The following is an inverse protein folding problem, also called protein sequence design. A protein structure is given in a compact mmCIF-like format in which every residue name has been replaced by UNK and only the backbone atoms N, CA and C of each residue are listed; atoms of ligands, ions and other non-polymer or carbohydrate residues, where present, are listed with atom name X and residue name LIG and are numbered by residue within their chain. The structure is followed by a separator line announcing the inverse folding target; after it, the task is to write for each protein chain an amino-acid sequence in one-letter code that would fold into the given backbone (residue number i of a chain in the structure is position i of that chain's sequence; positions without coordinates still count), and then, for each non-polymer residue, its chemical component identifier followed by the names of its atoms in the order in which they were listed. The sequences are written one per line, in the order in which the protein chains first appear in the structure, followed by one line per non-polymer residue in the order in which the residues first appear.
data_IF_147256806619
#
_entry.id   IF_147256806619
#
_cell.length_a   1.000
_cell.length_b   1.000
_cell.length_c   1.000
_cell.angle_alpha   90.00
_cell.angle_beta   90.00
_cell.angle_gamma   90.00
#
_symmetry.space_group_name_H-M   'P 1'
#
loop_
_entity.id
_entity.type
_entity.pdbx_description
1 polymer ?
#
# COMPACT_ATOMS: atom_id res chain seq x y z
N UNK A 1 7.74 7.08 -87.61
CA UNK A 1 7.76 5.43 -87.08
C UNK A 1 7.25 5.53 -85.67
N UNK A 2 6.69 4.64 -85.19
CA UNK A 2 5.76 4.32 -84.13
C UNK A 2 6.44 3.09 -83.44
N UNK A 3 6.59 3.15 -82.13
CA UNK A 3 6.95 1.77 -81.47
C UNK A 3 5.51 1.50 -80.95
N UNK A 4 5.91 0.34 -80.34
CA UNK A 4 4.74 -0.47 -79.31
C UNK A 4 4.28 0.10 -77.92
N UNK A 5 5.17 1.05 -77.38
CA UNK A 5 5.06 1.27 -76.56
C UNK A 5 4.07 2.85 -76.85
N UNK A 6 3.76 3.50 -77.73
CA UNK A 6 3.25 4.80 -78.81
C UNK A 6 4.18 6.17 -79.00
N UNK A 7 5.94 5.58 -78.29
CA UNK A 7 6.99 6.47 -78.95
C UNK A 7 6.81 6.65 -79.84
N UNK A 8 7.37 7.46 -80.71
CA UNK A 8 8.05 7.87 -82.22
C UNK A 8 9.25 8.27 -82.52
N UNK A 9 9.82 7.79 -83.15
CA UNK A 9 11.42 8.07 -84.25
C UNK A 9 11.48 8.82 -85.09
N UNK A 10 11.70 10.01 -85.13
CA UNK A 10 11.59 10.93 -86.61
C UNK A 10 12.79 10.65 -87.11
N UNK A 11 13.19 10.74 -88.00
CA UNK A 11 14.26 10.67 -89.17
C UNK A 11 14.71 11.46 -89.88
N UNK A 12 15.46 12.81 -89.37
CA UNK A 12 15.78 13.86 -90.73
C UNK A 12 16.14 13.80 -92.62
N UNK A 13 16.16 14.13 -93.05
CA UNK A 13 16.36 13.81 -94.24
C UNK A 13 17.78 14.24 -94.41
N UNK A 14 18.06 12.66 -94.91
CA UNK A 14 19.75 12.23 -94.59
C UNK A 14 20.50 11.78 -93.73
N UNK A 15 19.62 12.05 -92.58
CA UNK A 15 20.27 10.88 -91.32
C UNK A 15 20.30 9.74 -91.40
N UNK A 16 20.99 8.71 -90.66
CA UNK A 16 20.65 7.29 -90.24
C UNK A 16 20.16 6.99 -88.66
N UNK A 17 20.28 7.47 -88.08
CA UNK A 17 20.03 7.95 -86.94
C UNK A 17 18.67 8.52 -86.51
N UNK A 18 17.79 7.98 -85.60
CA UNK A 18 16.73 8.71 -84.94
C UNK A 18 16.64 8.12 -83.87
N UNK A 19 16.05 9.01 -82.85
CA UNK A 19 15.78 9.13 -81.13
C UNK A 19 14.23 9.33 -81.56
N UNK A 20 13.96 8.24 -80.31
CA UNK A 20 12.09 8.47 -79.65
C UNK A 20 11.90 9.57 -79.28
N UNK A 21 10.78 9.95 -79.06
CA UNK A 21 10.01 10.97 -77.93
C UNK A 21 10.55 9.95 -76.67
N UNK A 22 10.13 10.65 -75.83
CA UNK A 22 10.14 10.55 -74.06
C UNK A 22 8.95 9.61 -74.02
N UNK A 23 9.10 8.74 -73.13
CA UNK A 23 7.94 7.48 -72.59
C UNK A 23 8.34 7.36 -71.26
N UNK A 24 6.67 6.89 -70.64
CA UNK A 24 7.10 6.82 -69.06
C UNK A 24 7.55 5.25 -68.47
N UNK A 25 8.22 5.52 -67.73
CA UNK A 25 8.72 4.08 -67.15
C UNK A 25 7.92 3.87 -65.95
N UNK A 26 8.03 2.84 -65.07
CA UNK A 26 7.49 2.29 -63.70
C UNK A 26 8.66 3.28 -62.72
N UNK A 27 7.56 3.97 -61.79
CA UNK A 27 8.24 5.19 -61.05
C UNK A 27 9.18 3.99 -59.79
N UNK A 28 10.42 5.19 -59.19
CA UNK A 28 10.84 4.89 -58.17
C UNK A 28 9.91 4.54 -56.91
N UNK A 29 10.02 3.50 -55.89
CA UNK A 29 9.23 3.53 -54.78
C UNK A 29 10.36 2.81 -53.79
N UNK A 30 9.74 2.08 -52.61
CA UNK A 30 10.49 1.28 -51.92
C UNK A 30 10.32 -0.14 -51.96
N UNK A 31 10.19 -0.67 -52.83
CA UNK A 31 9.25 -2.40 -53.08
C UNK A 31 10.08 -2.65 -54.12
N UNK A 32 10.55 -3.85 -54.05
CA UNK A 32 11.52 -4.65 -55.04
C UNK A 32 10.50 -4.49 -56.38
N UNK A 33 10.94 -3.94 -56.92
CA UNK A 33 9.51 -3.88 -58.74
C UNK A 33 10.85 -4.05 -59.53
N UNK A 34 10.71 -3.63 -60.98
CA UNK A 34 11.97 -4.52 -61.89
C UNK A 34 10.93 -4.74 -63.40
N UNK A 35 11.32 -3.52 -64.26
CA UNK A 35 10.29 -4.24 -65.35
C UNK A 35 11.57 -4.65 -67.15
N UNK A 36 10.81 -5.33 -67.42
CA UNK A 36 11.45 -5.34 -68.65
C UNK A 36 10.36 -5.74 -69.48
N UNK A 37 10.71 -4.67 -70.51
CA UNK A 37 9.81 -5.00 -71.66
C UNK A 37 10.38 -4.76 -73.27
N UNK A 38 9.60 -5.85 -74.24
CA UNK A 38 10.08 -5.37 -75.56
C UNK A 38 8.98 -4.30 -76.12
N UNK A 39 10.38 -3.33 -76.96
CA UNK A 39 9.86 -2.40 -77.41
C UNK A 39 9.89 -3.09 -79.20
N UNK A 40 9.01 -2.73 -80.15
CA UNK A 40 8.71 -3.22 -81.55
C UNK A 40 8.27 -1.96 -82.20
N UNK A 41 8.58 -2.15 -83.67
CA UNK A 41 8.12 -1.00 -84.93
C UNK A 41 6.83 -1.59 -84.89
N UNK A 42 5.61 -0.84 -84.53
CA UNK A 42 4.33 -1.28 -85.30
C UNK A 42 3.46 -0.31 -86.43
N UNK A 43 4.40 0.43 -86.41
CA UNK A 43 4.43 1.29 -87.49
C UNK A 43 5.40 2.10 -87.99
N UNK A 44 5.74 1.97 -89.36
CA UNK A 44 7.03 2.04 -90.59
C UNK A 44 7.07 3.91 -90.40
N UNK A 45 5.22 4.29 -90.38
CA UNK A 45 4.72 5.34 -91.37
C UNK A 45 5.00 5.13 -92.93
N UNK A 46 4.72 7.02 -93.34
CA UNK A 46 5.38 7.17 -95.00
C UNK A 46 6.41 7.05 -95.45
N UNK A 47 7.19 6.23 -96.27
CA UNK A 47 8.53 6.11 -96.77
C UNK A 47 9.00 5.49 -98.21
N UNK A 48 9.49 6.20 -98.62
CA UNK A 48 10.21 6.37 -100.15
C UNK A 48 10.79 4.67 -100.17
N UNK A 49 11.08 3.99 -98.97
CA UNK A 49 11.74 2.31 -99.57
C UNK A 49 11.34 1.55 -100.25
N UNK A 50 12.13 0.99 -101.26
CA UNK A 50 12.16 -0.75 -102.19
C UNK A 50 11.10 -1.61 -101.04
N UNK A 51 12.17 -2.00 -99.82
CA UNK A 51 11.73 -2.54 -98.91
C UNK A 51 12.33 -2.04 -97.33
N UNK A 52 11.36 -2.24 -96.19
CA UNK A 52 12.26 -1.77 -95.63
C UNK A 52 11.87 -2.48 -94.12
N UNK A 53 13.14 -3.08 -93.09
CA UNK A 53 12.96 -3.80 -92.10
C UNK A 53 12.44 -3.78 -90.92
N UNK A 54 11.46 -3.78 -90.37
CA UNK A 54 10.28 -3.41 -88.72
C UNK A 54 11.20 -4.67 -87.73
N UNK A 55 11.65 -5.76 -88.15
CA UNK A 55 11.36 -6.79 -87.42
C UNK A 55 12.38 -7.33 -86.03
N UNK A 56 13.24 -6.02 -86.32
CA UNK A 56 13.92 -5.80 -84.90
C UNK A 56 13.14 -5.48 -83.89
N UNK A 57 13.81 -6.19 -82.60
CA UNK A 57 13.23 -5.58 -81.65
C UNK A 57 14.27 -4.77 -80.57
N UNK A 58 14.00 -3.97 -79.35
CA UNK A 58 14.42 -3.70 -78.32
C UNK A 58 13.85 -4.19 -77.10
N UNK A 59 15.06 -4.23 -76.27
CA UNK A 59 14.66 -4.38 -74.92
C UNK A 59 14.70 -3.55 -73.89
N UNK A 60 13.78 -3.17 -73.36
CA UNK A 60 14.18 -1.62 -72.13
C UNK A 60 14.17 -2.78 -70.93
N UNK A 61 15.00 -2.65 -70.12
CA UNK A 61 15.14 -3.05 -68.85
C UNK A 61 15.43 -1.86 -67.68
N UNK A 62 14.07 -1.48 -66.67
CA UNK A 62 14.21 -0.75 -65.46
C UNK A 62 15.26 -1.59 -64.32
N UNK A 63 16.27 -1.14 -64.03
CA UNK A 63 16.84 -1.36 -62.94
C UNK A 63 16.02 -0.54 -62.08
N UNK A 64 15.76 -1.65 -60.45
CA UNK A 64 15.74 -1.04 -59.41
C UNK A 64 16.96 -0.49 -58.71
N UNK A 65 16.41 0.80 -58.22
CA UNK A 65 16.95 1.44 -56.74
C UNK A 65 16.95 0.83 -55.93
N UNK A 66 17.86 0.72 -54.82
CA UNK A 66 17.46 0.52 -53.51
C UNK A 66 17.16 1.40 -52.29
N UNK A 67 16.44 1.62 -51.92
CA UNK A 67 15.74 2.81 -50.66
C UNK A 67 15.50 2.44 -49.59
N UNK A 68 16.21 2.05 -48.54
CA UNK A 68 16.55 1.95 -47.05
C UNK A 68 15.52 2.34 -46.38
N UNK A 69 14.01 1.56 -45.97
CA UNK A 69 13.12 1.79 -45.01
C UNK A 69 13.70 1.47 -43.60
N UNK A 70 13.63 2.62 -42.76
CA UNK A 70 14.01 2.55 -41.12
C UNK A 70 12.86 2.56 -40.56
N UNK A 71 12.45 1.73 -39.44
CA UNK A 71 11.36 1.64 -38.83
C UNK A 71 11.98 1.41 -37.08
N UNK A 72 11.54 2.40 -36.88
CA UNK A 72 12.40 2.75 -35.33
C UNK A 72 11.08 2.75 -34.12
N UNK A 73 11.33 2.75 -32.68
CA UNK A 73 10.40 2.33 -31.83
C UNK A 73 11.08 3.34 -30.71
N UNK A 74 10.66 4.14 -30.31
CA UNK A 74 10.64 4.99 -28.94
C UNK A 74 10.35 5.21 -27.84
N UNK A 75 10.51 4.72 -26.58
CA UNK A 75 10.00 5.18 -25.52
C UNK A 75 9.06 6.64 -24.86
N UNK A 76 8.29 6.89 -24.16
CA UNK A 76 7.69 8.18 -23.29
C UNK A 76 9.12 8.72 -22.32
N UNK A 77 9.77 7.81 -22.19
CA UNK A 77 10.72 7.96 -21.12
C UNK A 77 10.08 6.86 -19.60
N UNK A 78 10.71 7.41 -18.52
CA UNK A 78 10.54 6.63 -17.36
C UNK A 78 9.50 7.20 -16.43
N UNK A 79 8.32 6.23 -16.31
CA UNK A 79 7.16 6.61 -15.81
C UNK A 79 6.55 6.05 -14.71
N UNK A 80 5.70 6.32 -13.75
CA UNK A 80 5.23 5.90 -12.41
C UNK A 80 4.44 4.42 -12.58
N UNK A 81 3.94 3.64 -11.37
CA UNK A 81 3.07 3.08 -11.59
C UNK A 81 1.56 2.71 -12.16
N UNK A 82 0.75 4.31 -11.79
CA UNK A 82 -0.05 5.07 -12.05
C UNK A 82 -0.14 5.49 -13.57
N UNK A 83 1.23 5.05 -14.16
CA UNK A 83 0.72 5.89 -15.83
C UNK A 83 0.97 4.95 -16.48
N UNK A 84 0.52 4.96 -17.73
CA UNK A 84 0.82 4.03 -19.02
C UNK A 84 2.38 4.37 -19.68
N UNK A 85 2.95 3.20 -19.89
CA UNK A 85 3.90 3.20 -20.57
C UNK A 85 3.59 3.39 -22.35
N UNK A 86 3.93 4.28 -22.47
CA UNK A 86 3.91 4.51 -24.15
C UNK A 86 4.84 4.42 -24.93
N UNK A 87 4.61 3.16 -26.45
CA UNK A 87 5.98 3.41 -27.22
C UNK A 87 5.36 3.83 -28.69
N UNK A 88 5.60 4.95 -29.12
CA UNK A 88 5.71 5.24 -30.73
C UNK A 88 6.87 4.66 -31.51
N UNK A 89 6.16 3.72 -32.81
CA UNK A 89 6.66 3.18 -33.39
C UNK A 89 6.40 4.06 -34.56
N UNK A 90 7.80 4.27 -35.52
CA UNK A 90 7.91 5.45 -36.67
C UNK A 90 8.74 4.97 -37.68
N UNK A 91 8.03 5.07 -38.71
CA UNK A 91 8.62 5.08 -40.14
C UNK A 91 9.54 6.40 -40.33
N UNK A 92 10.81 6.53 -41.14
CA UNK A 92 11.61 7.41 -41.27
C UNK A 92 11.09 7.82 -42.87
N UNK A 93 9.68 7.94 -43.46
CA UNK A 93 9.27 8.38 -43.97
C UNK A 93 7.73 7.51 -44.37
N UNK A 94 6.70 8.68 -45.15
CA UNK A 94 5.49 8.19 -44.95
C UNK A 94 5.39 7.34 -46.10
N UNK A 95 4.53 6.26 -45.84
CA UNK A 95 4.48 4.91 -47.10
C UNK A 95 3.12 5.26 -47.47
N UNK A 96 2.54 5.00 -48.58
CA UNK A 96 1.31 4.66 -49.60
C UNK A 96 0.25 3.80 -49.04
N UNK A 97 0.77 2.75 -48.66
CA UNK A 97 0.30 1.55 -48.10
C UNK A 97 0.21 1.15 -46.73
N UNK A 98 -0.62 0.63 -45.72
CA UNK A 98 -0.26 0.08 -44.13
C UNK A 98 1.29 -0.51 -44.10
N UNK A 99 1.93 0.39 -43.35
CA UNK A 99 2.86 -0.83 -42.55
C UNK A 99 2.72 -1.31 -41.57
N UNK A 100 2.12 -2.78 -41.28
CA UNK A 100 1.89 -3.63 -40.59
C UNK A 100 3.28 -3.95 -39.65
N UNK A 101 3.63 -3.39 -38.28
CA UNK A 101 4.75 -3.45 -37.69
C UNK A 101 4.43 -4.92 -36.50
N UNK A 102 5.62 -5.71 -35.81
CA UNK A 102 5.09 -6.73 -35.24
C UNK A 102 5.70 -6.59 -34.06
N UNK A 103 6.08 -6.35 -32.74
CA UNK A 103 6.71 -6.01 -31.80
C UNK A 103 6.96 -7.36 -30.97
N UNK A 104 7.71 -7.21 -30.32
CA UNK A 104 8.84 -8.37 -29.65
C UNK A 104 7.92 -9.41 -28.68
N UNK A 105 6.81 -8.70 -28.05
CA UNK A 105 5.98 -9.07 -27.24
C UNK A 105 4.41 -9.82 -28.06
N UNK A 106 5.29 -9.76 -29.69
CA UNK A 106 4.12 -10.43 -30.39
C UNK A 106 2.87 -9.39 -30.95
N UNK A 107 2.82 -8.34 -30.34
CA UNK A 107 1.40 -7.60 -30.70
C UNK A 107 1.80 -7.11 -31.96
N UNK A 108 0.87 -6.56 -33.08
CA UNK A 108 1.05 -5.86 -34.13
C UNK A 108 0.35 -4.91 -33.97
N UNK A 109 0.90 -4.06 -34.21
CA UNK A 109 0.67 -2.13 -34.68
C UNK A 109 0.62 -2.00 -36.41
N UNK A 110 -0.30 -0.92 -36.41
CA UNK A 110 -0.30 -0.39 -38.00
C UNK A 110 0.11 1.33 -38.45
N UNK A 111 0.33 1.56 -39.00
CA UNK A 111 1.20 2.76 -39.38
C UNK A 111 0.30 2.78 -40.59
N UNK A 112 -0.91 3.70 -40.31
CA UNK A 112 -2.06 3.89 -41.90
C UNK A 112 -0.83 4.23 -42.80
N UNK A 113 -1.26 4.32 -44.25
CA UNK A 113 -0.86 4.81 -45.49
C UNK A 113 -0.93 6.27 -45.14
N UNK A 114 -0.44 7.06 -45.79
CA UNK A 114 -0.28 8.67 -45.30
C UNK A 114 -0.02 9.58 -44.13
N UNK A 115 0.42 8.16 -42.77
CA UNK A 115 0.90 8.33 -41.62
C UNK A 115 2.46 7.71 -41.52
N UNK A 116 3.34 8.72 -40.23
CA UNK A 116 4.31 8.36 -40.18
C UNK A 116 5.13 7.37 -38.17
N UNK A 117 3.98 7.65 -38.01
CA UNK A 117 3.64 6.89 -36.63
C UNK A 117 2.41 6.69 -36.04
N UNK A 118 2.51 5.56 -35.04
CA UNK A 118 1.70 4.91 -34.46
C UNK A 118 2.02 4.54 -33.17
N UNK A 119 1.01 4.85 -31.90
CA UNK A 119 1.52 4.88 -30.55
C UNK A 119 0.71 3.28 -30.32
N UNK A 120 2.04 3.12 -29.53
CA UNK A 120 1.20 1.62 -28.61
C UNK A 120 1.49 1.36 -26.84
N UNK A 121 0.57 1.48 -26.24
CA UNK A 121 0.52 1.49 -25.13
C UNK A 121 0.34 0.35 -24.24
N UNK A 122 1.12 0.21 -23.05
CA UNK A 122 1.22 -0.67 -22.05
C UNK A 122 0.11 -0.58 -20.79
N UNK A 123 -0.93 -0.65 -20.13
CA UNK A 123 -1.48 -0.19 -19.05
C UNK A 123 -0.50 0.19 -18.13
N UNK A 124 -0.44 1.05 -17.17
CA UNK A 124 -0.27 1.26 -15.39
C UNK A 124 -0.31 0.46 -14.90
N UNK A 125 0.67 -0.32 -14.31
CA UNK A 125 0.65 -1.13 -13.31
C UNK A 125 -0.57 -0.92 -12.33
N UNK A 126 -0.90 0.01 -12.07
CA UNK A 126 -1.78 0.71 -10.79
C UNK A 126 -1.04 1.32 -9.56
N UNK A 127 -2.03 1.57 -8.27
CA UNK A 127 -1.44 2.14 -7.45
C UNK A 127 -1.87 1.62 -6.29
N UNK A 128 -1.47 0.73 -5.83
CA UNK A 128 -1.16 0.05 -4.93
C UNK A 128 0.10 0.63 -2.85
N UNK A 129 -0.05 -0.02 -2.22
CA UNK A 129 0.93 -0.23 -0.90
C UNK A 129 2.09 -0.81 -0.89
N UNK A 130 2.03 -1.79 -2.41
CA UNK A 130 3.41 -2.75 -1.76
C UNK A 130 4.77 -2.23 -3.01
N UNK A 131 5.60 -2.33 -2.51
CA UNK A 131 6.78 -1.79 -3.37
C UNK A 131 7.22 -2.67 -4.50
N UNK A 132 6.72 -2.42 -6.07
CA UNK A 132 6.41 -3.52 -7.10
C UNK A 132 7.49 -3.06 -8.31
N UNK A 133 8.13 -1.69 -7.97
CA UNK A 133 9.00 -1.25 -8.81
C UNK A 133 9.59 -2.26 -10.27
N UNK A 134 9.25 -2.21 -11.78
CA UNK A 134 9.48 -2.57 -12.94
C UNK A 134 10.20 -2.12 -13.93
N UNK A 135 9.91 -2.80 -15.45
CA UNK A 135 10.03 -2.01 -16.68
C UNK A 135 10.04 -2.82 -17.75
N UNK A 136 9.75 -2.29 -19.14
CA UNK A 136 8.45 -2.69 -19.90
C UNK A 136 10.08 -2.50 -21.12
N UNK A 137 10.29 -3.49 -22.00
CA UNK A 137 11.12 -3.20 -22.97
C UNK A 137 10.41 -3.55 -24.12
N UNK A 138 10.46 -2.66 -25.43
CA UNK A 138 9.77 -3.21 -26.04
C UNK A 138 10.80 -3.28 -27.63
N UNK A 139 10.76 -4.36 -28.42
CA UNK A 139 11.44 -3.65 -30.07
C UNK A 139 10.48 -4.37 -31.06
N UNK A 140 11.46 -3.95 -32.38
CA UNK A 140 10.83 -4.62 -33.75
C UNK A 140 11.46 -5.93 -34.17
N UNK A 141 9.90 -6.59 -34.50
CA UNK A 141 10.32 -7.73 -34.81
C UNK A 141 10.37 -8.33 -36.52
N UNK A 142 9.66 -7.37 -37.12
CA UNK A 142 9.00 -7.48 -38.19
C UNK A 142 8.39 -6.42 -38.80
N UNK A 143 8.22 -5.93 -39.56
CA UNK A 143 7.92 -4.86 -40.44
C UNK A 143 7.28 -5.32 -42.03
N UNK A 144 5.92 -5.26 -42.25
CA UNK A 144 5.78 -5.68 -43.81
C UNK A 144 4.62 -4.91 -44.27
N UNK A 145 4.53 -5.01 -45.79
CA UNK A 145 3.11 -3.98 -46.34
C UNK A 145 2.61 -5.14 -46.77
N UNK A 146 1.46 -6.20 -47.00
CA UNK A 146 0.67 -6.99 -47.64
C UNK A 146 0.83 -6.87 -49.27
N UNK A 147 1.35 -8.50 -49.65
CA UNK A 147 1.60 -8.30 -50.92
C UNK A 147 2.91 -7.30 -51.34
N UNK A 148 3.72 -6.91 -50.62
CA UNK A 148 4.82 -5.68 -51.08
C UNK A 148 6.33 -6.68 -50.70
N UNK A 149 7.15 -6.37 -51.12
CA UNK A 149 8.29 -6.88 -50.17
C UNK A 149 9.66 -5.61 -50.47
N UNK A 150 9.80 -4.91 -49.33
CA UNK A 150 11.24 -4.11 -49.35
C UNK A 150 11.81 -4.54 -50.09
N UNK A 151 12.76 -3.40 -50.63
CA UNK A 151 14.32 -3.35 -50.97
C UNK A 151 15.11 -3.66 -50.17
N UNK A 152 15.44 -2.93 -49.31
CA UNK A 152 15.90 -2.61 -47.79
C UNK A 152 15.06 -2.22 -46.90
N UNK A 153 14.64 -3.34 -45.32
CA UNK A 153 13.97 -2.97 -44.35
C UNK A 153 14.86 -2.88 -43.39
N UNK A 154 15.17 -1.94 -42.53
CA UNK A 154 16.15 -2.04 -41.16
C UNK A 154 15.11 -1.62 -40.26
N UNK A 155 15.02 -2.45 -39.14
CA UNK A 155 14.65 -2.14 -37.55
C UNK A 155 15.53 -1.36 -36.41
N UNK A 156 14.99 -0.77 -36.06
CA UNK A 156 15.93 0.18 -35.43
C UNK A 156 15.86 -0.77 -33.81
N UNK A 157 16.62 -0.33 -32.56
CA UNK A 157 16.67 -1.16 -31.18
C UNK A 157 15.78 -0.85 -30.67
N UNK A 158 15.50 -1.67 -29.45
CA UNK A 158 14.82 -1.96 -28.41
C UNK A 158 14.34 -0.61 -27.77
N UNK A 159 13.45 -0.51 -27.36
CA UNK A 159 13.07 1.13 -26.32
C UNK A 159 12.61 0.42 -24.95
N UNK A 160 12.31 0.96 -23.73
CA UNK A 160 13.01 0.79 -22.55
C UNK A 160 11.53 1.89 -22.05
N UNK A 161 10.91 1.19 -21.11
CA UNK A 161 10.61 2.14 -19.97
C UNK A 161 10.30 1.78 -18.35
N UNK A 162 11.17 2.93 -17.48
CA UNK A 162 11.23 2.16 -16.49
C UNK A 162 10.25 2.98 -15.58
N UNK A 163 9.37 1.81 -14.90
CA UNK A 163 8.48 2.73 -14.15
C UNK A 163 8.38 2.64 -12.53
N UNK A 164 8.92 3.47 -11.82
CA UNK A 164 9.14 4.16 -10.76
C UNK A 164 8.19 3.72 -9.47
N UNK A 165 7.92 2.94 -8.77
CA UNK A 165 6.87 2.86 -7.19
C UNK A 165 6.68 3.73 -6.98
N UNK A 166 5.55 4.82 -6.07
CA UNK A 166 5.15 5.82 -5.77
C UNK A 166 5.13 5.02 -4.23
N UNK A 167 5.38 5.86 -3.36
CA UNK A 167 4.87 5.79 -2.17
C UNK A 167 3.29 5.86 -1.15
N UNK A 168 2.85 4.90 -0.84
CA UNK A 168 1.65 5.06 -0.53
C UNK A 168 1.48 4.44 1.14
N UNK A 169 1.16 5.39 2.31
CA UNK A 169 1.06 5.13 3.72
C UNK A 169 0.23 3.97 3.59
N UNK A 170 0.27 3.07 4.46
CA UNK A 170 -0.89 2.22 5.17
C UNK A 170 -0.50 2.52 6.96
N UNK A 171 -1.69 2.81 7.51
CA UNK A 171 -2.11 3.26 9.12
C UNK A 171 -2.51 2.13 9.92
N UNK A 172 -1.75 1.61 10.59
CA UNK A 172 -2.11 0.99 12.00
C UNK A 172 -2.92 1.55 12.84
N UNK A 173 -3.54 1.42 13.06
CA UNK A 173 -4.94 2.06 14.42
C UNK A 173 -4.99 1.28 15.79
N UNK A 174 -3.84 1.27 16.61
CA UNK A 174 -4.71 0.98 17.63
C UNK A 174 -5.61 1.19 18.45
N UNK A 175 -6.59 0.54 19.21
CA UNK A 175 -7.69 0.87 19.70
C UNK A 175 -7.68 1.09 21.74
N UNK A 176 -8.03 2.35 22.21
CA UNK A 176 -8.41 2.24 23.53
C UNK A 176 -9.07 1.11 24.07
N UNK A 177 -8.58 1.12 25.48
CA UNK A 177 -9.45 0.03 26.36
C UNK A 177 -9.65 0.69 27.47
N UNK A 178 -11.24 0.11 28.24
CA UNK A 178 -11.21 0.37 29.14
C UNK A 178 -11.36 -0.89 30.32
N UNK A 179 -10.60 -1.38 31.31
CA UNK A 179 -10.97 -2.96 31.99
C UNK A 179 -10.92 -2.82 32.87
N UNK A 180 -11.66 -3.26 34.23
CA UNK A 180 -12.36 -3.58 35.72
C UNK A 180 -10.60 -3.76 35.90
N UNK A 181 -9.86 -3.82 36.88
CA UNK A 181 -8.93 -4.38 37.71
C UNK A 181 -9.72 -6.04 38.17
N UNK A 182 -9.01 -7.16 38.44
CA UNK A 182 -9.32 -8.29 38.77
C UNK A 182 -9.44 -9.07 37.39
N UNK A 183 -9.79 -8.65 36.20
CA UNK A 183 -10.22 -8.85 34.88
C UNK A 183 -9.10 -9.95 34.30
N UNK A 184 -7.78 -10.38 35.26
CA UNK A 184 -7.47 -11.10 34.92
C UNK A 184 -6.04 -11.08 33.69
N UNK A 185 -6.81 -10.79 32.42
CA UNK A 185 -6.14 -9.85 31.54
C UNK A 185 -7.12 -9.32 30.76
N UNK A 186 -6.33 -8.24 29.36
CA UNK A 186 -7.02 -7.48 28.80
C UNK A 186 -6.38 -7.87 27.29
N UNK A 187 -7.11 -7.36 26.35
CA UNK A 187 -6.34 -7.85 24.40
C UNK A 187 -6.58 -5.52 23.70
N UNK A 188 -5.61 -6.06 23.13
CA UNK A 188 -6.16 -4.51 22.46
C UNK A 188 -6.68 -5.02 20.60
N UNK A 189 -7.21 -4.02 20.15
CA UNK A 189 -7.97 -4.67 18.71
C UNK A 189 -7.01 -3.83 17.91
N UNK A 190 -6.35 -4.39 16.88
CA UNK A 190 -6.01 -3.18 15.60
C UNK A 190 -6.49 -3.16 14.18
N UNK A 191 -6.60 -1.88 13.84
CA UNK A 191 -6.93 -2.07 12.25
C UNK A 191 -6.25 -1.69 11.44
N UNK A 192 -5.61 -1.66 9.83
CA UNK A 192 -5.21 -1.43 8.80
C UNK A 192 -5.79 -0.82 8.42
N UNK A 193 -5.63 0.58 7.40
CA UNK A 193 -5.94 1.22 6.02
C UNK A 193 -6.19 0.20 4.81
N UNK A 194 -5.26 -0.79 4.40
CA UNK A 194 -5.06 -1.70 3.89
C UNK A 194 -4.79 -2.74 4.19
N UNK A 195 -5.15 -4.10 3.43
CA UNK A 195 -5.18 -5.38 3.51
C UNK A 195 -3.46 -5.71 3.46
N UNK A 196 -3.04 -6.56 4.48
CA UNK A 196 -1.62 -6.81 3.85
C UNK A 196 -1.46 -8.49 2.89
N UNK A 197 -0.58 -8.65 2.02
CA UNK A 197 -0.39 -9.50 1.40
C UNK A 197 -0.35 -11.16 2.06
N UNK A 198 0.49 -10.95 3.35
CA UNK A 198 1.09 -11.70 3.78
C UNK A 198 0.90 -12.27 5.28
N UNK A 199 0.98 -12.93 6.19
CA UNK A 199 0.86 -13.06 7.56
C UNK A 199 2.09 -12.14 8.09
N UNK A 200 1.62 -10.89 8.86
CA UNK A 200 2.98 -10.74 9.75
C UNK A 200 2.33 -9.97 11.14
N UNK A 201 3.60 -10.07 12.34
CA UNK A 201 3.43 -9.97 13.50
C UNK A 201 4.24 -8.23 13.76
N UNK A 202 3.26 -7.43 14.85
CA UNK A 202 3.65 -6.54 15.52
C UNK A 202 3.81 -6.91 16.82
N UNK A 203 4.71 -5.92 17.68
CA UNK A 203 5.00 -6.22 18.47
C UNK A 203 4.81 -4.49 19.45
N UNK A 204 3.47 -4.71 20.56
CA UNK A 204 3.55 -3.71 21.22
C UNK A 204 4.73 -3.15 22.41
N UNK A 205 4.38 -1.89 22.65
CA UNK A 205 5.33 -1.47 24.05
C UNK A 205 4.99 -2.72 25.45
N UNK A 206 4.17 -2.74 25.51
CA UNK A 206 3.90 -3.69 26.75
C UNK A 206 4.39 -5.67 26.59
N UNK A 207 5.04 -5.89 25.55
CA UNK A 207 5.49 -6.94 25.30
C UNK A 207 4.51 -7.92 24.32
N UNK A 208 2.81 -7.36 24.15
CA UNK A 208 2.12 -8.15 23.74
C UNK A 208 2.44 -7.92 21.85
N UNK A 209 1.21 -8.90 21.31
CA UNK A 209 1.98 -9.00 19.86
C UNK A 209 0.93 -9.03 19.50
N UNK A 210 0.49 -8.83 18.03
CA UNK A 210 -0.68 -8.36 17.05
C UNK A 210 -0.47 -9.07 15.78
N UNK A 211 -0.66 -10.10 15.25
CA UNK A 211 -0.66 -11.10 14.35
C UNK A 211 -1.85 -10.91 13.48
N UNK A 212 -1.84 -10.37 11.50
CA UNK A 212 -2.41 -9.87 11.00
C UNK A 212 -2.03 -11.11 9.76
N UNK A 213 -3.38 -11.90 9.57
CA UNK A 213 -3.32 -12.86 8.52
C UNK A 213 -3.69 -12.30 7.21
N UNK A 214 -3.02 -13.24 6.38
CA UNK A 214 -2.75 -12.48 4.67
C UNK A 214 -4.28 -12.04 4.43
N UNK A 215 -4.53 -10.90 3.98
CA UNK A 215 -5.99 -10.27 3.45
C UNK A 215 -6.33 -9.47 4.67
N UNK A 216 -6.31 -10.14 5.64
CA UNK A 216 -6.95 -8.77 6.93
C UNK A 216 -6.46 -7.87 7.19
N UNK A 217 -7.73 -6.84 7.61
CA UNK A 217 -7.22 -5.63 8.09
C UNK A 217 -7.17 -5.35 9.26
N UNK A 218 -7.60 -6.61 10.02
CA UNK A 218 -7.95 -6.58 11.38
C UNK A 218 -7.02 -7.66 12.00
N UNK A 219 -6.82 -7.49 13.44
CA UNK A 219 -5.91 -7.84 14.40
C UNK A 219 -6.25 -7.85 15.80
N UNK A 220 -6.07 -8.74 16.77
CA UNK A 220 -6.15 -8.47 18.25
C UNK A 220 -5.04 -9.09 18.88
N UNK A 221 -4.56 -8.76 20.11
CA UNK A 221 -3.30 -8.59 20.20
C UNK A 221 -3.32 -10.00 21.53
N UNK A 222 -2.12 -10.67 21.73
CA UNK A 222 -1.81 -11.63 22.23
C UNK A 222 -2.55 -10.96 24.04
N UNK A 223 -2.86 -12.07 24.48
CA UNK A 223 -3.56 -11.11 26.29
C UNK A 223 -2.45 -10.59 26.94
N UNK A 224 -2.12 -9.84 27.73
CA UNK A 224 -1.44 -9.21 28.41
C UNK A 224 -2.44 -9.41 29.74
N UNK A 225 -1.36 -9.11 31.17
CA UNK A 225 -1.68 -9.09 32.67
C UNK A 225 -2.28 -7.42 32.94
N UNK A 226 -3.32 -7.22 33.24
CA UNK A 226 -3.71 -6.15 34.27
C UNK A 226 -3.76 -6.37 35.53
N UNK A 227 -3.80 -4.97 36.58
CA UNK A 227 -4.18 -5.18 37.83
C UNK A 227 -5.03 -5.80 38.26
N UNK A 228 -4.58 -7.15 39.51
CA UNK A 228 -4.98 -7.40 40.16
C UNK A 228 -6.06 -6.37 41.17
N UNK A 229 -7.18 -7.45 41.64
CA UNK A 229 -8.42 -6.94 42.68
C UNK A 229 -7.52 -7.05 43.83
N UNK A 230 -8.10 -5.38 44.33
CA UNK A 230 -7.89 -5.29 45.65
C UNK A 230 -8.81 -4.56 46.63
N UNK A 231 -8.69 -4.01 47.88
CA UNK A 231 -9.85 -3.17 48.51
C UNK A 231 -9.07 -1.69 48.44
N UNK A 232 -8.43 -1.48 48.07
CA UNK A 232 -7.75 -0.04 47.68
C UNK A 232 -8.32 0.82 46.48
N UNK A 233 -7.80 1.85 47.08
CA UNK A 233 -8.21 2.55 45.49
C UNK A 233 -6.77 3.06 45.21
N UNK A 234 -6.64 2.26 43.78
CA UNK A 234 -5.50 2.42 42.85
C UNK A 234 -5.81 2.24 41.23
N UNK A 235 -6.77 2.95 40.75
CA UNK A 235 -6.82 2.83 39.28
C UNK A 235 -5.51 3.69 38.22
N UNK A 236 -5.48 2.58 37.44
CA UNK A 236 -4.19 3.10 36.47
C UNK A 236 -4.49 3.24 35.28
N UNK A 237 -3.84 4.09 34.62
CA UNK A 237 -4.04 4.22 33.22
C UNK A 237 -2.38 4.42 32.28
N UNK A 238 -2.21 4.23 30.98
CA UNK A 238 -0.51 4.10 30.74
C UNK A 238 -1.02 3.51 29.18
N UNK A 239 -0.12 3.98 28.36
CA UNK A 239 0.13 4.12 26.96
C UNK A 239 0.68 3.08 26.16
N UNK A 240 0.18 1.93 25.49
CA UNK A 240 0.79 1.41 24.24
C UNK A 240 1.03 1.87 22.84
N UNK A 241 2.29 1.47 22.85
CA UNK A 241 2.61 1.98 20.78
C UNK A 241 3.23 0.85 20.31
N UNK A 242 2.91 0.85 19.13
CA UNK A 242 4.11 -0.20 18.25
C UNK A 242 5.74 0.15 18.33
N UNK A 243 6.06 -0.94 18.83
CA UNK A 243 7.84 -1.07 18.51
C UNK A 243 8.41 -1.71 18.06
N UNK A 244 7.87 -2.49 17.67
CA UNK A 244 8.75 -3.28 16.64
C UNK A 244 7.09 -3.94 15.18
N UNK A 245 7.11 -2.78 13.79
CA UNK A 245 6.14 -3.79 12.77
C UNK A 245 6.25 -5.05 12.58
N UNK A 246 7.18 -5.79 12.51
CA UNK A 246 7.88 -7.12 12.02
C UNK A 246 8.03 -6.80 10.85
N UNK A 247 8.50 -8.01 9.84
CA UNK A 247 8.64 -8.35 8.38
C UNK A 247 7.18 -7.63 7.62
N UNK A 248 7.02 -6.41 6.73
CA UNK A 248 5.59 -6.75 6.02
C UNK A 248 6.12 -6.39 5.27
N UNK A 249 5.02 -6.37 3.94
CA UNK A 249 5.95 -5.77 2.79
C UNK A 249 4.98 -3.95 2.37
N UNK A 250 4.35 -3.55 3.13
CA UNK A 250 3.90 -2.38 3.30
C UNK A 250 4.93 -0.81 2.41
N UNK A 251 4.81 -0.38 1.48
CA UNK A 251 5.87 0.53 1.31
C UNK A 251 6.14 1.89 2.71
N UNK A 252 4.93 2.08 3.32
CA UNK A 252 5.12 2.45 4.50
C UNK A 252 4.15 2.40 5.41
N UNK A 253 4.33 1.97 6.67
CA UNK A 253 3.62 1.72 8.23
C UNK A 253 4.04 2.66 9.11
N UNK A 254 2.82 3.40 9.47
CA UNK A 254 2.63 4.45 10.24
C UNK A 254 1.89 3.72 11.28
N UNK A 255 1.71 4.38 12.92
CA UNK A 255 0.85 3.86 13.78
C UNK A 255 0.50 4.71 15.18
N UNK A 256 -0.68 4.94 15.43
CA UNK A 256 -0.69 5.51 16.69
C UNK A 256 -0.27 4.65 18.27
N UNK A 257 -0.37 5.34 19.37
CA UNK A 257 -0.68 4.61 20.45
C UNK A 257 -2.46 5.09 21.11
N UNK A 258 -2.27 3.66 21.77
CA UNK A 258 -3.31 3.56 22.30
C UNK A 258 -3.07 3.96 24.19
N UNK A 259 -4.66 4.02 24.20
CA UNK A 259 -4.51 4.02 26.14
C UNK A 259 -5.24 2.49 27.00
N UNK A 260 -4.69 2.06 27.57
CA UNK A 260 -5.08 1.51 28.40
C UNK A 260 -5.64 1.73 29.93
N UNK A 261 -6.63 1.83 30.17
CA UNK A 261 -7.54 2.68 31.28
C UNK A 261 -7.63 1.23 32.11
N UNK A 262 -7.19 1.35 33.68
CA UNK A 262 -8.13 0.06 34.68
C UNK A 262 -8.67 0.79 35.75
N UNK A 263 -9.83 0.72 35.59
CA UNK A 263 -11.06 1.20 36.66
C UNK A 263 -10.76 -0.03 38.00
N UNK A 264 -10.64 0.30 38.66
CA UNK A 264 -10.67 0.55 39.87
C UNK A 264 -12.32 -0.29 40.64
N UNK A 265 -11.97 -1.18 41.22
CA UNK A 265 -13.44 -1.92 41.55
C UNK A 265 -14.29 -1.71 42.63
N UNK A 266 -15.06 -2.37 43.70
CA UNK A 266 -15.85 -1.68 44.61
C UNK A 266 -15.47 -2.86 45.87
N UNK A 267 -14.56 -3.32 46.67
CA UNK A 267 -14.60 -3.64 47.89
C UNK A 267 -14.84 -3.35 49.27
N UNK A 268 -15.65 -4.00 49.60
CA UNK A 268 -16.19 -3.17 51.14
C UNK A 268 -15.29 -3.95 52.77
N UNK A 269 -14.88 -2.97 53.38
CA UNK A 269 -13.92 -3.49 54.07
C UNK A 269 -14.75 -3.25 55.52
N UNK A 270 -15.31 -3.97 56.48
CA UNK A 270 -16.31 -3.63 57.69
C UNK A 270 -15.02 -3.49 58.48
N UNK A 271 -15.21 -2.44 59.62
CA UNK A 271 -14.67 -2.43 60.77
C UNK A 271 -15.87 -2.35 61.81
N UNK A 272 -15.42 -3.38 62.87
CA UNK A 272 -16.25 -3.39 64.18
C UNK A 272 -15.76 -3.42 65.18
N UNK A 273 -16.41 -2.50 65.81
CA UNK A 273 -16.34 -2.37 67.21
C UNK A 273 -16.06 -3.74 68.21
N UNK A 274 -15.58 -4.17 69.36
CA UNK A 274 -15.54 -5.09 70.39
C UNK A 274 -16.52 -4.38 71.51
N UNK A 275 -17.26 -5.57 71.77
CA UNK A 275 -17.99 -5.07 73.36
C UNK A 275 -16.64 -5.36 74.50
N UNK A 276 -16.90 -4.79 75.79
CA UNK A 276 -16.18 -4.61 76.50
C UNK A 276 -17.14 -4.40 77.76
N UNK A 277 -16.94 -5.13 79.00
CA UNK A 277 -17.23 -5.22 80.15
C UNK A 277 -16.30 -4.47 81.01
N UNK A 278 -16.56 -3.52 82.03
CA UNK A 278 -15.51 -3.47 83.03
C UNK A 278 -15.97 -3.09 83.82
N UNK A 279 -15.03 -3.00 85.23
CA UNK A 279 -15.51 -3.54 87.21
C UNK A 279 -15.46 -1.93 87.14
N UNK A 280 -16.92 -1.12 87.73
CA UNK A 280 -16.20 0.21 88.49
C UNK A 280 -15.24 0.37 89.16
N UNK A 281 -14.84 1.48 89.08
CA UNK A 281 -13.06 1.76 89.76
C UNK A 281 -11.85 1.53 89.06
N UNK A 282 -12.05 0.84 87.71
CA UNK A 282 -10.98 0.20 87.10
C UNK A 282 -9.83 1.39 86.66
N UNK A 283 -10.12 3.00 86.23
CA UNK A 283 -10.00 4.03 86.23
C UNK A 283 -9.91 4.36 84.87
N UNK A 284 -9.62 3.40 84.01
CA UNK A 284 -10.04 3.59 82.51
C UNK A 284 -10.00 2.04 81.59
N UNK A 285 -10.78 2.42 81.00
CA UNK A 285 -10.83 1.49 79.83
C UNK A 285 -10.22 1.61 78.42
N UNK A 286 -10.66 0.21 77.47
CA UNK A 286 -10.04 0.33 75.92
C UNK A 286 -11.05 -0.74 75.38
N UNK A 287 -11.50 -0.12 73.86
CA UNK A 287 -12.06 -1.12 73.63
C UNK A 287 -11.08 -1.61 72.02
N UNK A 288 -11.25 -2.95 71.82
CA UNK A 288 -10.79 -3.37 70.68
C UNK A 288 -11.37 -3.15 69.45
N UNK A 289 -10.60 -3.30 68.39
CA UNK A 289 -11.83 -3.14 66.53
C UNK A 289 -11.19 -4.07 65.68
N UNK A 290 -11.91 -4.47 64.79
CA UNK A 290 -11.39 -5.60 64.01
C UNK A 290 -11.78 -4.56 62.78
N UNK A 291 -10.50 -4.81 61.46
CA UNK A 291 -10.97 -4.86 60.17
C UNK A 291 -10.87 -6.11 59.17
N UNK A 292 -11.66 -6.01 58.52
CA UNK A 292 -12.20 -7.09 57.54
C UNK A 292 -11.10 -7.68 56.81
N UNK A 293 -9.98 -6.74 56.13
CA UNK A 293 -9.08 -6.15 55.38
C UNK A 293 -8.10 -5.68 56.40
N UNK A 294 -7.16 -5.84 56.08
CA UNK A 294 -5.85 -5.10 56.56
C UNK A 294 -5.45 -3.62 55.81
N UNK A 295 -5.22 -2.99 56.31
CA UNK A 295 -4.91 -1.59 55.79
C UNK A 295 -3.62 -0.86 55.30
N UNK A 296 -3.46 -0.67 53.92
CA UNK A 296 -1.67 -0.34 53.55
C UNK A 296 -0.87 -0.05 54.53
N UNK A 297 -1.73 1.10 55.01
CA UNK A 297 -1.10 2.48 55.77
C UNK A 297 -1.25 2.69 57.41
N UNK A 298 -1.09 3.29 57.94
CA UNK A 298 -1.35 3.42 59.49
C UNK A 298 -3.10 4.69 58.98
N UNK A 299 -4.07 3.94 59.76
CA UNK A 299 -5.45 4.37 59.53
C UNK A 299 -5.91 4.56 61.25
N UNK A 300 -6.46 5.59 61.41
CA UNK A 300 -6.58 6.40 63.15
C UNK A 300 -8.50 6.20 62.81
N UNK A 301 -9.02 5.87 63.68
CA UNK A 301 -10.89 6.02 64.00
C UNK A 301 -10.60 7.09 65.55
N UNK A 302 -11.62 8.09 64.93
CA UNK A 302 -12.21 8.76 66.37
C UNK A 302 -13.52 7.77 66.84
N UNK A 303 -13.80 7.63 67.84
CA UNK A 303 -15.07 6.88 68.26
C UNK A 303 -15.80 8.25 69.44
N UNK A 304 -17.05 8.09 69.09
CA UNK A 304 -17.97 8.99 69.76
C UNK A 304 -17.87 9.20 71.14
N UNK A 305 -17.04 9.00 72.07
CA UNK A 305 -16.24 9.24 73.06
C UNK A 305 -14.71 10.29 72.85
N UNK A 306 -14.32 10.42 72.22
CA UNK A 306 -13.05 11.39 71.61
C UNK A 306 -11.92 10.06 71.47
N UNK A 307 -12.14 8.63 72.15
CA UNK A 307 -11.06 7.96 72.18
C UNK A 307 -10.71 7.59 70.54
N UNK A 308 -8.95 7.28 70.07
CA UNK A 308 -9.15 6.79 69.14
C UNK A 308 -7.94 6.01 68.79
N UNK A 309 -8.40 4.41 68.12
CA UNK A 309 -7.96 3.65 67.24
C UNK A 309 -7.18 3.85 66.41
N UNK A 310 -5.75 3.13 66.96
CA UNK A 310 -4.61 3.38 65.44
C UNK A 310 -4.58 1.93 64.86
N UNK A 311 -4.73 1.81 63.27
CA UNK A 311 -4.30 0.34 62.80
C UNK A 311 -2.90 0.68 62.42
N UNK A 312 -1.66 -0.24 62.46
CA UNK A 312 -0.40 0.00 62.42
C UNK A 312 -0.48 -0.23 60.42
N UNK A 313 0.21 -0.08 59.27
CA UNK A 313 0.31 -0.95 58.35
C UNK A 313 0.36 -2.54 58.17
N UNK A 314 -0.55 -3.22 57.64
CA UNK A 314 -1.24 -4.34 57.46
C UNK A 314 -1.47 -5.04 58.66
N UNK A 315 -2.10 -4.32 59.72
CA UNK A 315 -2.66 -4.94 60.74
C UNK A 315 -4.64 -5.01 60.50
N UNK A 316 -5.03 -5.58 60.55
CA UNK A 316 -6.43 -5.74 61.24
C UNK A 316 -7.20 -5.64 62.47
N UNK A 317 -6.59 -5.59 63.47
CA UNK A 317 -6.47 -5.19 64.32
C UNK A 317 -6.00 -4.01 65.34
N UNK A 318 -6.90 -3.07 66.16
CA UNK A 318 -6.43 -1.80 66.88
C UNK A 318 -7.11 -2.10 67.77
N UNK A 319 -6.46 -1.26 69.16
CA UNK A 319 -7.24 -0.75 70.24
C UNK A 319 -7.28 0.61 70.71
N UNK A 320 -8.56 0.93 70.97
CA UNK A 320 -8.67 2.62 71.34
C UNK A 320 -7.38 3.22 72.75
N UNK A 321 -6.98 4.21 72.34
CA UNK A 321 -7.00 5.03 73.61
C UNK A 321 -7.37 4.99 75.05
N UNK A 322 -6.67 4.50 76.00
CA UNK A 322 -7.65 4.69 77.24
C UNK A 322 -8.70 5.85 77.51
N UNK A 323 -9.89 5.42 78.09
CA UNK A 323 -10.59 5.82 78.68
C UNK A 323 -11.03 6.14 79.76
N UNK A 324 -11.73 7.25 80.37
CA UNK A 324 -12.07 7.13 81.69
C UNK A 324 -13.72 6.08 81.44
N UNK A 325 -13.56 5.66 82.67
CA UNK A 325 -14.49 4.57 82.93
C UNK A 325 -15.21 5.04 84.45
N UNK A 326 -16.63 5.09 84.76
CA UNK A 326 -17.18 5.56 86.05
C UNK A 326 -15.99 4.77 87.28
N UNK A 327 -16.03 6.00 88.65
CA UNK A 327 -15.52 5.94 89.56
C UNK A 327 -15.69 4.70 90.63
N UNK A 328 -15.32 4.46 91.43
CA UNK A 328 -15.45 3.45 92.36
C UNK A 328 -16.34 4.44 93.53
N UNK A 329 -17.31 3.89 93.60
CA UNK A 329 -17.88 4.22 95.13
C UNK A 329 -19.37 3.21 95.77
N UNK A 330 -19.63 3.83 96.51
CA UNK A 330 -20.61 2.91 97.68
C UNK A 330 -22.29 2.12 97.03
N UNK A 331 -22.46 3.02 96.11
CA UNK A 331 -23.54 2.33 95.33
C UNK A 331 -23.77 1.09 94.12
N UNK A 332 -24.57 0.94 94.40
CA UNK A 332 -24.74 -0.48 93.47
C UNK A 332 -25.30 0.14 92.03
N UNK A 333 -24.85 0.58 91.56
CA UNK A 333 -25.50 1.36 89.99
C UNK A 333 -24.68 0.40 88.40
N UNK A 334 -25.16 0.31 87.61
CA UNK A 334 -24.55 -0.59 86.66
C UNK A 334 -24.64 0.68 85.11
N UNK A 335 -23.71 1.28 84.59
CA UNK A 335 -24.17 2.08 83.27
C UNK A 335 -24.06 1.34 81.69
N UNK A 336 -24.71 1.46 80.99
CA UNK A 336 -24.56 1.12 79.63
C UNK A 336 -24.28 2.42 78.79
N UNK A 337 -23.72 2.44 78.09
CA UNK A 337 -23.16 3.61 76.76
C UNK A 337 -22.89 2.98 75.59
N UNK A 338 -23.53 3.82 74.62
CA UNK A 338 -23.05 2.84 73.47
C UNK A 338 -22.01 3.35 72.83
N UNK A 339 -20.90 2.74 72.13
CA UNK A 339 -19.69 3.47 71.51
C UNK A 339 -19.79 3.45 70.13
N UNK A 340 -19.84 4.47 68.79
CA UNK A 340 -20.31 4.47 67.78
C UNK A 340 -18.89 5.03 67.17
N UNK A 341 -18.02 4.75 66.05
CA UNK A 341 -17.53 5.59 65.10
C UNK A 341 -17.54 6.64 64.80
N UNK A 342 -16.78 7.85 65.16
CA UNK A 342 -17.67 9.09 65.06
C UNK A 342 -16.93 9.90 63.96
N UNK A 343 -15.29 9.27 63.21
CA UNK A 343 -15.08 9.85 62.41
C UNK A 343 -13.89 8.65 61.93
N UNK A 344 -14.08 8.07 60.78
CA UNK A 344 -13.13 7.09 60.18
C UNK A 344 -11.46 7.61 59.89
N UNK A 345 -11.22 8.99 59.84
CA UNK A 345 -10.36 9.26 59.17
C UNK A 345 -9.94 9.41 58.20
N UNK A 346 -8.63 9.43 58.00
CA UNK A 346 -8.22 9.23 56.11
C UNK A 346 -8.06 7.79 56.34
N UNK A 347 -8.36 7.44 55.07
CA UNK A 347 -7.86 5.51 54.30
C UNK A 347 -7.86 5.55 52.84
N UNK A 348 -7.44 4.94 52.17
CA UNK A 348 -7.44 4.60 50.94
C UNK A 348 -8.29 3.67 50.79
N UNK A 349 -8.78 2.46 51.70
CA UNK A 349 -10.15 1.87 50.89
C UNK A 349 -10.63 2.54 50.02
N UNK A 350 -11.43 1.55 49.03
CA UNK A 350 -12.47 1.35 47.78
C UNK A 350 -14.11 1.66 49.18
N UNK A 351 -14.16 1.24 49.35
CA UNK A 351 -15.41 1.68 50.87
C UNK A 351 -15.04 0.58 52.30
N UNK A 352 -15.27 1.93 53.23
CA UNK A 352 -15.42 1.21 54.99
C UNK A 352 -16.78 1.34 55.46
N UNK A 353 -17.33 0.52 55.58
CA UNK A 353 -18.62 -0.20 56.33
C UNK A 353 -18.23 0.22 57.65
N UNK A 354 -18.75 1.02 58.82
CA UNK A 354 -18.50 1.32 59.92
C UNK A 354 -19.43 1.27 61.46
#
# INVERSE_FOLDING_TARGET
MTLSNGATITFAAGETIGTSSEFVVQGDDVYRDGESYTLSVTDAGEHNFEQLDTSDTATVTVTDTVDTVNVTIESNGDVTEAQDAVFTIKADRVLSDDLVVTLSNGDTVTIQAGEQSVAYSVAAQGEDVYADAGNVTLGLTDASVAGKVFEDLQLGGDATVNITDTVDTTTLTLGDITVAEGSDSATVSATLSNPTDRAFTVTLSNGATITFAAGSTTGTSSEFVVQGDDVYRDAESYTISVVNAGEHNFEQLTSNEATVNITDTVDTTTLTLGDITVAEGSDSATVSATLSNPTDRAFTVTLSNGATITFAAGSTTGTSSAFAVQGDDVYQDGESYTLSVANAGEHNFEQLDT
#
